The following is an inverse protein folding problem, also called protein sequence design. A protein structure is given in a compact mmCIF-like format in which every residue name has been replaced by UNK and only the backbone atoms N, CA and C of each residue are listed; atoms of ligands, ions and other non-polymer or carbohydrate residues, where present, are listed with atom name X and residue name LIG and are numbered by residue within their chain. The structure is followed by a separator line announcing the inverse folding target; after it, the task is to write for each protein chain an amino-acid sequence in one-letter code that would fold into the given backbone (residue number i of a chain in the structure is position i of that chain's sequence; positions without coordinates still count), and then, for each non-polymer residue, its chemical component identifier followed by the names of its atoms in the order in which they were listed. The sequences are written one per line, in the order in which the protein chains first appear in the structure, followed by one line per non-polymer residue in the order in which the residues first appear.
data_IF_600544313966
#
_entry.id   IF_600544313966
#
_cell.length_a   1.000
_cell.length_b   1.000
_cell.length_c   1.000
_cell.angle_alpha   90.00
_cell.angle_beta   90.00
_cell.angle_gamma   90.00
#
_symmetry.space_group_name_H-M   'P 1'
#
loop_
_entity.id
_entity.type
_entity.pdbx_description
1 polymer ?
#
# COMPACT_ATOMS: atom_id res chain seq x y z
N UNK A 1 11.53 -57.94 3.66
CA UNK A 1 11.24 -56.51 4.10
C UNK A 1 11.63 -55.76 2.86
N UNK A 2 10.91 -55.06 2.15
CA UNK A 2 10.12 -53.83 1.90
C UNK A 2 10.30 -53.41 0.56
N UNK A 3 9.56 -54.11 -0.25
CA UNK A 3 9.75 -53.78 -1.75
C UNK A 3 8.63 -52.88 -2.00
N UNK A 4 7.66 -52.58 -1.43
CA UNK A 4 6.73 -51.57 -1.77
C UNK A 4 7.15 -50.18 -1.50
N UNK A 5 8.09 -50.30 -0.17
CA UNK A 5 8.32 -48.98 0.14
C UNK A 5 9.51 -47.76 -0.55
N UNK A 6 10.21 -48.99 -1.49
CA UNK A 6 11.16 -48.27 -2.86
C UNK A 6 10.30 -47.83 -3.37
N UNK A 7 8.64 -48.91 -4.59
CA UNK A 7 8.31 -47.78 -5.08
C UNK A 7 7.40 -46.89 -4.85
N UNK A 8 6.72 -46.48 -3.50
CA UNK A 8 6.75 -45.07 -2.88
C UNK A 8 7.32 -44.29 -3.77
N UNK A 9 8.58 -44.30 -2.85
CA UNK A 9 9.98 -43.98 -2.69
C UNK A 9 9.92 -42.98 -4.37
N UNK A 10 9.85 -44.22 -5.25
CA UNK A 10 9.75 -43.69 -6.99
C UNK A 10 8.49 -43.24 -7.21
N UNK A 11 7.72 -43.24 -6.98
CA UNK A 11 6.06 -42.75 -7.07
C UNK A 11 6.06 -41.09 -6.63
N UNK A 12 7.27 -41.05 -5.93
CA UNK A 12 7.06 -39.46 -5.10
C UNK A 12 8.65 -38.77 -5.93
N UNK A 13 9.09 -39.23 -6.51
CA UNK A 13 9.76 -38.06 -7.38
C UNK A 13 9.01 -37.94 -8.36
N UNK A 14 8.66 -36.87 -7.96
CA UNK A 14 7.75 -35.33 -8.40
C UNK A 14 9.50 -35.09 -10.06
N UNK A 15 8.65 -35.28 -11.24
CA UNK A 15 9.58 -35.01 -12.55
C UNK A 15 10.38 -33.37 -12.41
N UNK A 16 11.18 -33.54 -11.60
CA UNK A 16 12.08 -31.88 -11.57
C UNK A 16 12.31 -31.84 -13.49
N UNK A 17 11.58 -32.01 -13.99
CA UNK A 17 12.00 -31.38 -15.26
C UNK A 17 12.05 -29.80 -15.10
N UNK A 18 13.24 -29.65 -15.25
CA UNK A 18 13.87 -28.21 -15.10
C UNK A 18 12.96 -27.55 -16.18
N UNK A 19 12.03 -26.71 -15.96
CA UNK A 19 11.85 -25.73 -16.87
C UNK A 19 12.71 -24.61 -16.52
N UNK A 20 13.42 -24.83 -17.50
CA UNK A 20 14.55 -23.59 -17.98
C UNK A 20 13.96 -22.49 -17.81
N UNK A 21 13.67 -21.78 -16.41
CA UNK A 21 13.34 -20.67 -16.59
C UNK A 21 14.15 -19.64 -17.98
N UNK A 22 13.77 -19.21 -18.58
CA UNK A 22 14.38 -17.96 -19.42
C UNK A 22 14.43 -17.12 -18.54
N UNK A 23 15.98 -16.97 -17.51
CA UNK A 23 16.09 -15.87 -17.14
C UNK A 23 16.03 -14.43 -17.69
N UNK A 24 16.31 -14.61 -19.00
CA UNK A 24 16.42 -12.98 -19.63
C UNK A 24 15.09 -13.05 -20.55
N UNK A 25 13.94 -13.47 -20.73
CA UNK A 25 12.80 -12.84 -20.44
C UNK A 25 12.03 -11.86 -19.17
N UNK A 26 12.63 -10.10 -19.62
CA UNK A 26 11.97 -9.25 -18.86
C UNK A 26 10.71 -9.69 -18.84
N UNK A 27 9.64 -9.87 -18.08
CA UNK A 27 8.46 -9.64 -18.32
C UNK A 27 8.20 -8.33 -18.78
N UNK A 28 6.72 -7.95 -19.90
CA UNK A 28 6.85 -6.95 -20.32
C UNK A 28 6.46 -6.13 -19.81
N UNK A 29 7.39 -4.74 -19.38
CA UNK A 29 7.03 -3.44 -18.29
C UNK A 29 5.26 -2.77 -19.11
N UNK A 30 4.82 -2.86 -17.83
CA UNK A 30 3.47 -2.67 -18.36
C UNK A 30 4.31 -1.28 -17.50
N UNK A 31 4.48 -0.32 -19.09
CA UNK A 31 4.98 0.86 -19.40
C UNK A 31 3.03 1.39 -19.02
N UNK A 32 3.38 1.80 -17.75
CA UNK A 32 2.05 2.87 -17.16
C UNK A 32 2.89 4.36 -16.75
N UNK A 33 2.57 5.13 -17.74
CA UNK A 33 3.32 6.27 -17.00
C UNK A 33 3.29 6.54 -16.03
N UNK A 34 4.20 7.33 -15.63
CA UNK A 34 4.26 7.88 -14.00
C UNK A 34 2.74 8.58 -13.77
N UNK A 35 2.05 8.25 -12.88
CA UNK A 35 0.66 8.49 -12.32
C UNK A 35 0.93 10.50 -12.49
N UNK A 36 0.88 11.16 -13.74
CA UNK A 36 0.95 12.47 -14.16
C UNK A 36 -0.78 12.92 -13.87
N UNK A 37 -1.20 13.02 -13.07
CA UNK A 37 -2.69 13.98 -12.48
C UNK A 37 -2.96 15.06 -13.95
N UNK A 38 -3.83 15.12 -14.13
CA UNK A 38 -4.19 16.10 -15.24
C UNK A 38 -3.46 17.20 -15.09
N UNK A 39 -3.61 17.90 -16.12
CA UNK A 39 -2.41 18.75 -16.17
C UNK A 39 -2.57 20.44 -15.21
N UNK A 40 -3.28 20.39 -14.59
CA UNK A 40 -3.57 21.19 -13.44
C UNK A 40 -2.77 20.52 -12.40
N UNK A 41 -2.41 19.52 -11.99
CA UNK A 41 -1.68 18.85 -10.72
C UNK A 41 -0.37 19.67 -10.47
N UNK A 42 0.22 19.89 -11.36
CA UNK A 42 1.35 20.39 -10.95
C UNK A 42 2.19 21.33 -9.97
N UNK A 43 0.77 21.78 -9.33
CA UNK A 43 0.82 22.61 -8.65
C UNK A 43 1.29 22.29 -7.02
N UNK A 44 2.59 22.32 -6.78
CA UNK A 44 2.99 21.92 -5.72
C UNK A 44 2.49 22.82 -4.11
N UNK A 45 2.18 21.83 -2.95
CA UNK A 45 2.03 22.81 -1.78
C UNK A 45 3.50 23.15 -1.60
N UNK A 46 3.33 24.42 -0.72
CA UNK A 46 4.26 25.39 0.24
C UNK A 46 4.20 24.29 1.16
N UNK A 47 5.75 24.22 1.66
CA UNK A 47 5.79 23.47 3.12
C UNK A 47 5.23 23.75 3.77
N UNK A 48 4.10 23.41 4.82
CA UNK A 48 3.32 23.82 5.96
C UNK A 48 2.04 24.72 5.60
N UNK A 49 1.97 24.73 4.18
CA UNK A 49 0.44 25.28 3.62
C UNK A 49 -0.69 24.37 4.03
N UNK A 50 -1.31 25.25 4.43
CA UNK A 50 -3.24 24.65 4.90
C UNK A 50 -3.77 24.22 3.38
N UNK A 51 -4.18 23.33 3.31
CA UNK A 51 -5.07 22.81 1.87
C UNK A 51 -5.95 22.96 2.41
N UNK A 52 -6.73 22.95 1.54
CA UNK A 52 -8.16 22.95 1.25
C UNK A 52 -9.34 21.79 1.20
N UNK A 53 -8.39 20.68 0.84
CA UNK A 53 -8.76 19.29 0.35
C UNK A 53 -7.39 18.85 0.84
N UNK A 54 -7.96 17.51 1.92
CA UNK A 54 -6.88 16.52 1.85
C UNK A 54 -7.75 14.92 1.35
N UNK A 55 -7.40 14.01 0.41
CA UNK A 55 -7.65 13.12 0.62
C UNK A 55 -6.92 11.74 1.37
N UNK A 56 -7.67 11.34 1.75
CA UNK A 56 -7.00 10.06 2.34
C UNK A 56 -7.68 8.39 2.59
N UNK A 57 -7.15 7.36 3.06
CA UNK A 57 -7.66 6.20 3.70
C UNK A 57 -7.79 6.51 4.63
N UNK A 58 -8.57 5.71 5.41
CA UNK A 58 -9.40 5.56 6.72
C UNK A 58 -9.60 3.88 6.80
N UNK A 59 -8.84 3.69 7.30
CA UNK A 59 -8.82 1.96 7.66
C UNK A 59 -9.32 0.97 8.96
N UNK A 60 -10.66 0.47 8.58
CA UNK A 60 -10.72 0.04 9.89
C UNK A 60 -10.55 -1.84 10.58
N UNK A 61 -9.53 -1.26 11.13
CA UNK A 61 -9.50 -2.67 12.02
C UNK A 61 -9.76 -3.77 12.65
N UNK A 62 -11.27 -3.23 12.36
CA UNK A 62 -12.15 -3.97 13.48
C UNK A 62 -12.71 -5.03 12.73
N UNK A 63 -12.99 -4.72 10.96
CA UNK A 63 -13.33 -5.46 10.00
C UNK A 63 -12.24 -6.07 8.91
N UNK A 64 -11.34 -5.43 8.98
CA UNK A 64 -10.09 -6.29 8.35
C UNK A 64 -10.06 -7.84 8.37
N UNK A 65 -9.77 -8.60 7.42
CA UNK A 65 -10.13 -9.91 7.98
C UNK A 65 -8.27 -10.58 7.04
N UNK A 66 -7.49 -9.46 7.11
CA UNK A 66 -6.27 -9.90 6.69
C UNK A 66 -6.24 -10.88 5.21
N UNK A 67 -7.15 -10.80 4.59
CA UNK A 67 -7.18 -11.61 2.87
C UNK A 67 -6.29 -10.83 2.42
N UNK A 68 -5.25 -9.84 1.99
CA UNK A 68 -4.69 -9.66 1.24
C UNK A 68 -5.16 -8.94 -0.53
N UNK A 69 -6.97 -9.22 -0.37
CA UNK A 69 -7.28 -8.60 -1.78
C UNK A 69 -6.77 -7.28 -1.95
N UNK A 70 -6.28 -6.27 -0.83
CA UNK A 70 -5.93 -4.77 -1.46
C UNK A 70 -4.41 -4.58 -1.65
N UNK A 71 -4.25 -5.93 -1.05
CA UNK A 71 -2.41 -6.07 -1.92
C UNK A 71 -2.47 -5.94 -3.20
N UNK A 72 -3.01 -7.50 -3.41
CA UNK A 72 -2.58 -8.08 -4.95
C UNK A 72 -3.57 -6.93 -5.94
N UNK A 73 -4.61 -6.34 -5.34
CA UNK A 73 -5.03 -5.22 -5.74
C UNK A 73 -4.26 -4.06 -6.25
N UNK A 74 -3.67 -3.21 -5.48
CA UNK A 74 -3.17 -2.48 -5.52
C UNK A 74 -1.39 -2.64 -6.55
N UNK A 75 -1.08 -3.73 -6.33
CA UNK A 75 0.12 -4.31 -7.31
C UNK A 75 -0.04 -4.41 -8.49
N UNK A 76 -1.16 -5.10 -8.86
CA UNK A 76 -1.55 -5.14 -9.82
C UNK A 76 -2.11 -4.20 -10.77
N UNK A 77 -2.60 -3.00 -10.05
CA UNK A 77 -2.83 -1.84 -10.73
C UNK A 77 -1.42 -0.67 -11.27
N UNK A 78 -0.85 -0.78 -10.10
CA UNK A 78 0.25 0.19 -9.91
C UNK A 78 1.74 -0.22 -9.86
N UNK A 79 2.05 -1.59 -9.75
CA UNK A 79 3.22 -1.87 -10.11
C UNK A 79 3.61 -3.36 -11.02
N UNK A 80 4.37 -3.52 -11.09
CA UNK A 80 4.76 -4.77 -12.24
C UNK A 80 5.54 -5.41 -11.20
N UNK A 81 5.57 -7.31 -11.48
CA UNK A 81 6.49 -7.97 -11.27
C UNK A 81 5.45 -9.34 -10.33
N UNK A 82 5.76 -10.63 -9.79
CA UNK A 82 4.81 -11.24 -9.59
C UNK A 82 3.96 -10.75 -8.10
N UNK A 83 2.70 -11.00 -7.84
CA UNK A 83 2.02 -11.10 -6.35
C UNK A 83 2.45 -12.03 -5.30
N UNK A 84 2.90 -13.08 -6.01
CA UNK A 84 3.45 -14.57 -4.70
C UNK A 84 2.88 -14.08 -2.88
N UNK A 85 3.00 -15.29 -2.57
CA UNK A 85 2.75 -14.84 -1.13
C UNK A 85 3.68 -14.08 -0.82
N UNK A 86 3.01 -13.02 0.51
CA UNK A 86 3.95 -11.74 1.02
C UNK A 86 3.83 -12.64 2.20
N UNK A 87 3.65 -13.33 2.53
CA UNK A 87 4.58 -14.03 4.10
C UNK A 87 5.86 -14.60 4.42
N UNK A 88 6.53 -14.18 5.01
CA UNK A 88 7.80 -14.59 5.56
C UNK A 88 8.40 -15.90 4.99
N UNK A 89 6.97 -17.04 5.23
CA UNK A 89 7.26 -18.62 5.72
C UNK A 89 6.98 -19.07 4.43
N UNK A 90 6.67 -18.41 3.50
CA UNK A 90 6.61 -18.79 1.97
C UNK A 90 6.19 -20.26 1.90
N UNK A 91 5.30 -21.22 2.53
CA UNK A 91 4.83 -22.13 2.39
C UNK A 91 4.39 -22.89 0.61
N UNK A 92 4.04 -21.94 -0.77
CA UNK A 92 3.40 -22.28 -1.46
C UNK A 92 3.79 -21.37 -2.84
N UNK A 93 4.89 -20.84 -2.83
CA UNK A 93 4.94 -19.52 -3.80
C UNK A 93 6.69 -19.61 -4.03
N UNK A 94 6.65 -19.17 -5.39
CA UNK A 94 8.09 -18.08 -5.72
C UNK A 94 7.56 -16.92 -4.85
N UNK A 95 9.15 -16.46 -4.70
CA UNK A 95 9.04 -15.13 -3.97
C UNK A 95 8.83 -14.08 -4.89
N UNK A 96 7.72 -12.95 -4.06
CA UNK A 96 7.57 -11.88 -4.30
C UNK A 96 8.04 -11.13 -4.92
N UNK A 97 8.07 -10.60 -6.19
CA UNK A 97 8.97 -9.34 -6.97
C UNK A 97 8.54 -8.49 -7.43
N UNK A 98 9.11 -7.32 -7.61
CA UNK A 98 8.95 -5.92 -7.62
C UNK A 98 8.49 -5.04 -6.63
N UNK A 99 7.79 -4.03 -6.69
CA UNK A 99 7.58 -3.05 -5.23
C UNK A 99 6.22 -3.58 -4.90
N UNK A 100 5.61 -3.25 -3.45
CA UNK A 100 4.61 -3.03 -3.10
C UNK A 100 4.43 -2.29 -2.21
N UNK A 101 3.40 -1.41 -3.06
CA UNK A 101 2.86 0.33 -1.95
C UNK A 101 1.89 0.03 -0.99
N UNK A 102 1.61 -1.39 -0.71
CA UNK A 102 0.33 -1.70 0.27
C UNK A 102 0.79 -3.39 0.76
N UNK A 103 1.23 -3.36 2.69
CA UNK A 103 0.84 -4.58 2.86
C UNK A 103 0.31 -4.94 3.87
N UNK A 104 0.02 -6.08 4.50
CA UNK A 104 -1.02 -6.47 5.44
C UNK A 104 0.01 -7.20 5.97
N UNK A 105 0.54 -6.40 7.56
CA UNK A 105 0.86 -7.48 8.72
C UNK A 105 -0.30 -7.92 9.47
N UNK A 106 0.61 -9.50 10.18
CA UNK A 106 -0.51 -10.08 11.30
C UNK A 106 0.44 -9.89 12.39
N UNK A 107 -0.35 -9.86 13.16
CA UNK A 107 -0.03 -10.47 14.70
C UNK A 107 -0.52 -11.46 15.50
N UNK A 108 -0.06 -12.34 16.62
CA UNK A 108 -0.97 -12.85 17.38
C UNK A 108 -0.85 -12.11 18.74
N UNK A 109 -1.43 -11.58 19.41
CA UNK A 109 -1.75 -11.10 20.27
C UNK A 109 -2.66 -11.72 21.91
N UNK A 110 -2.35 -11.39 23.25
CA UNK A 110 -2.43 -12.42 24.47
C UNK A 110 -2.14 -13.59 24.77
N UNK A 111 -2.71 -14.27 25.43
CA UNK A 111 -1.91 -15.09 26.22
C UNK A 111 -2.91 -16.63 26.15
N UNK A 112 -2.57 -17.66 25.28
CA UNK A 112 -3.42 -18.96 25.59
C UNK A 112 -4.52 -19.43 26.45
N UNK A 113 -5.81 -19.47 26.91
CA UNK A 113 -6.73 -19.66 25.60
C UNK A 113 -7.25 -18.20 24.99
N UNK A 114 -6.83 -16.81 25.29
CA UNK A 114 -7.35 -16.13 25.09
C UNK A 114 -6.72 -15.37 23.76
N UNK A 115 -5.81 -15.77 23.01
CA UNK A 115 -5.34 -15.58 21.57
C UNK A 115 -6.65 -14.96 20.53
N UNK A 116 -5.68 -13.99 19.95
CA UNK A 116 -6.53 -13.24 18.60
C UNK A 116 -5.49 -12.55 18.11
N UNK A 117 -5.75 -12.88 16.80
CA UNK A 117 -4.96 -12.21 15.31
C UNK A 117 -5.16 -11.06 14.79
N UNK A 118 -4.11 -10.21 14.75
CA UNK A 118 -4.26 -8.51 14.61
C UNK A 118 -3.74 -8.59 13.29
N UNK A 119 -4.55 -7.99 12.19
CA UNK A 119 -4.41 -7.70 10.70
C UNK A 119 -3.90 -6.13 10.88
N UNK A 120 -2.99 -5.86 9.82
CA UNK A 120 -2.60 -4.25 10.06
C UNK A 120 -2.46 -4.09 8.53
N UNK A 121 -3.12 -3.56 7.61
CA UNK A 121 -2.71 -2.76 6.59
C UNK A 121 -2.08 -1.54 6.61
N UNK A 122 -0.67 -1.61 5.63
CA UNK A 122 0.24 -0.60 5.71
C UNK A 122 0.55 -0.41 4.42
N UNK A 123 0.62 1.42 4.33
CA UNK A 123 1.08 1.87 2.86
C UNK A 123 1.76 3.36 3.26
N UNK A 124 1.56 4.41 2.24
CA UNK A 124 1.78 5.61 3.02
C UNK A 124 0.99 6.53 3.35
N UNK A 125 0.92 6.87 4.03
CA UNK A 125 0.27 7.72 4.67
C UNK A 125 -0.04 9.07 4.56
N UNK A 126 0.30 9.59 3.38
CA UNK A 126 -0.07 10.79 2.67
C UNK A 126 -0.08 12.02 3.56
N UNK A 127 1.12 12.25 4.80
CA UNK A 127 1.21 13.32 5.85
C UNK A 127 1.05 14.52 5.11
N UNK A 128 0.29 15.22 6.24
CA UNK A 128 0.54 17.01 5.68
C UNK A 128 1.95 17.95 6.04
N UNK A 129 2.94 17.25 6.95
CA UNK A 129 4.22 17.62 6.77
C UNK A 129 4.41 16.30 6.84
N UNK A 130 5.46 16.07 5.22
CA UNK A 130 5.57 14.98 4.76
C UNK A 130 6.95 15.07 4.22
N UNK A 131 8.34 14.28 5.47
CA UNK A 131 9.46 14.71 5.44
C UNK A 131 10.15 14.32 4.27
N UNK A 132 9.76 13.20 3.61
CA UNK A 132 10.29 13.06 2.68
C UNK A 132 9.89 13.58 1.42
N UNK A 133 9.62 15.04 1.59
CA UNK A 133 9.06 15.99 0.57
C UNK A 133 10.63 17.24 0.60
N UNK A 134 10.80 17.60 2.13
CA UNK A 134 12.02 18.75 1.79
C UNK A 134 13.57 17.89 1.71
N UNK A 135 13.67 16.50 2.44
CA UNK A 135 14.57 16.24 2.42
C UNK A 135 15.23 15.53 0.72
N UNK A 136 14.17 15.62 -0.66
CA UNK A 136 14.35 14.79 -2.16
C UNK A 136 15.61 16.43 -2.50
N UNK A 137 16.69 16.28 -2.84
CA UNK A 137 17.85 17.22 -3.62
C UNK A 137 16.49 17.42 -4.71
N UNK A 138 16.15 16.34 -5.55
CA UNK A 138 15.81 17.02 -6.76
C UNK A 138 14.41 17.46 -7.40
N UNK A 139 13.72 17.60 -5.95
CA UNK A 139 12.70 18.09 -5.64
C UNK A 139 11.34 17.12 -6.25
N UNK A 140 12.17 15.48 -6.16
CA UNK A 140 11.54 14.54 -7.38
C UNK A 140 10.07 14.31 -6.45
N UNK A 141 10.26 14.19 -4.97
CA UNK A 141 9.39 14.26 -4.06
C UNK A 141 8.51 15.33 -3.53
N UNK A 142 7.05 15.52 -3.84
CA UNK A 142 6.34 16.61 -3.65
C UNK A 142 4.57 16.15 -3.36
N UNK A 143 4.15 17.29 -2.55
CA UNK A 143 2.62 17.06 -1.97
C UNK A 143 2.23 17.93 -3.07
N UNK A 144 0.87 16.98 -3.31
CA UNK A 144 -0.09 18.59 -4.36
C UNK A 144 -0.60 19.26 -3.89
N UNK A 145 -0.96 20.51 -4.15
CA UNK A 145 -1.74 21.24 -3.74
C UNK A 145 -3.23 21.43 -3.78
N UNK A 146 -3.76 20.42 -5.08
CA UNK A 146 -5.43 20.07 -5.59
C UNK A 146 -5.82 19.83 -4.19
N UNK A 147 -4.57 18.44 -3.50
CA UNK A 147 -5.63 17.41 -2.72
C UNK A 147 -4.88 16.91 -1.92
N UNK A 148 -3.51 17.12 -1.30
CA UNK A 148 -2.65 16.79 -0.74
C UNK A 148 -1.86 14.94 -0.87
N UNK A 149 -2.15 14.47 -1.67
CA UNK A 149 -1.70 13.88 -2.21
C UNK A 149 -0.24 13.98 -2.16
N UNK A 150 0.60 12.69 -1.27
CA UNK A 150 2.09 13.70 -2.24
C UNK A 150 2.49 12.44 -2.91
N UNK A 151 3.31 12.67 -3.76
CA UNK A 151 3.48 11.90 -4.82
C UNK A 151 5.25 12.15 -5.29
N UNK A 152 5.65 11.39 -6.35
CA UNK A 152 6.96 11.32 -6.75
C UNK A 152 6.94 11.23 -8.09
N UNK A 153 7.76 12.42 -8.82
CA UNK A 153 8.07 13.15 -9.79
C UNK A 153 9.07 11.67 -10.29
N UNK A 154 8.94 10.77 -11.22
CA UNK A 154 9.58 9.77 -12.07
C UNK A 154 10.60 10.40 -12.85
N UNK A 155 10.52 11.28 -13.33
CA UNK A 155 11.84 11.80 -14.25
C UNK A 155 12.39 12.91 -13.85
N UNK A 156 12.44 13.45 -12.89
CA UNK A 156 13.48 13.91 -11.68
C UNK A 156 14.61 12.90 -10.62
N UNK A 157 13.68 11.87 -10.19
CA UNK A 157 14.08 11.22 -9.43
C UNK A 157 15.17 10.27 -9.51
N UNK A 158 16.33 10.68 -8.96
CA UNK A 158 17.42 9.72 -9.37
C UNK A 158 17.72 8.63 -8.25
N UNK A 159 16.73 8.11 -7.07
CA UNK A 159 16.88 6.83 -6.56
C UNK A 159 17.79 7.04 -5.55
N UNK A 160 18.04 8.03 -5.09
CA UNK A 160 18.72 8.41 -3.97
C UNK A 160 18.37 7.59 -2.83
N UNK A 161 17.55 7.67 -2.66
CA UNK A 161 16.78 6.90 -0.78
C UNK A 161 16.46 7.54 0.21
N UNK A 162 17.00 8.87 0.23
CA UNK A 162 16.87 10.21 1.15
C UNK A 162 15.10 9.76 1.77
N UNK A 163 14.52 10.25 0.90
CA UNK A 163 13.03 10.21 1.37
C UNK A 163 12.41 8.55 1.91
N UNK A 164 13.38 7.64 1.38
CA UNK A 164 13.15 6.29 2.31
C UNK A 164 13.69 6.53 3.56
N UNK A 165 14.68 6.89 4.20
CA UNK A 165 15.25 6.92 5.26
C UNK A 165 14.37 7.85 6.29
N UNK A 166 14.08 8.94 5.72
CA UNK A 166 13.46 10.27 5.88
C UNK A 166 11.58 9.68 6.30
N UNK A 167 11.38 8.51 5.80
CA UNK A 167 9.89 8.01 6.55
C UNK A 167 9.95 7.05 7.47
N UNK A 168 9.32 7.77 8.27
CA UNK A 168 9.18 6.94 9.93
C UNK A 168 7.81 5.58 9.78
N UNK A 169 7.42 5.18 8.70
CA UNK A 169 6.54 4.36 8.63
C UNK A 169 6.83 3.40 7.39
N UNK A 170 8.29 3.33 6.58
CA UNK A 170 8.79 2.51 5.58
C UNK A 170 7.93 2.36 4.49
N UNK A 171 7.22 3.65 4.35
CA UNK A 171 6.40 3.22 2.45
C UNK A 171 6.92 4.05 1.58
N UNK A 172 8.33 3.51 1.52
CA UNK A 172 8.81 4.30 0.12
C UNK A 172 9.71 2.95 -0.48
N UNK A 173 10.03 2.47 -1.60
CA UNK A 173 10.48 1.11 -2.39
C UNK A 173 11.33 1.97 -3.18
N UNK A 174 12.77 1.72 -3.51
CA UNK A 174 13.51 1.52 -5.11
C UNK A 174 12.50 0.35 -5.61
N UNK A 175 11.55 0.98 -6.65
CA UNK A 175 11.57 0.22 -8.00
C UNK A 175 13.18 0.02 -8.96
N UNK A 176 13.49 -1.64 -8.72
CA UNK A 176 14.87 -1.76 -8.87
C UNK A 176 15.16 -1.81 -10.74
N UNK A 177 14.01 -1.71 -11.59
CA UNK A 177 13.86 -1.99 -13.44
C UNK A 177 14.01 -0.59 -13.53
N UNK A 178 13.45 0.40 -12.70
CA UNK A 178 12.96 2.24 -13.28
C UNK A 178 14.15 3.10 -12.42
N UNK A 179 14.68 2.38 -11.22
CA UNK A 179 15.89 2.98 -10.56
C UNK A 179 15.39 4.31 -10.10
N UNK A 180 13.97 4.36 -9.89
CA UNK A 180 13.18 5.49 -8.94
C UNK A 180 12.24 5.14 -8.10
N UNK A 181 12.54 6.17 -7.02
CA UNK A 181 11.58 5.98 -5.48
C UNK A 181 10.21 5.62 -6.20
N UNK A 182 9.05 4.43 -5.06
CA UNK A 182 7.95 4.30 -5.85
C UNK A 182 7.33 4.26 -4.32
N UNK A 183 6.21 4.91 -4.33
CA UNK A 183 4.92 4.60 -3.07
C UNK A 183 3.86 4.55 -3.73
N UNK A 184 2.46 3.99 -2.47
CA UNK A 184 1.06 4.64 -2.69
C UNK A 184 0.82 5.90 -3.01
N UNK A 185 0.40 6.44 -4.64
CA UNK A 185 -0.09 7.02 -5.29
C UNK A 185 -1.87 7.67 -4.70
N UNK A 186 -2.69 7.25 -3.73
CA UNK A 186 -4.05 7.12 -3.89
C UNK A 186 -4.65 6.34 -5.31
N UNK A 187 -3.72 6.14 -5.85
CA UNK A 187 -4.13 5.56 -7.42
C UNK A 187 -4.80 7.02 -7.97
N UNK A 188 -3.85 8.09 -7.92
CA UNK A 188 -4.21 9.48 -9.02
C UNK A 188 -5.11 9.46 -10.04
N UNK A 189 -4.30 8.61 -11.31
CA UNK A 189 -4.71 7.95 -12.40
C UNK A 189 -6.64 7.31 -11.83
N UNK A 190 -6.44 7.10 -11.52
CA UNK A 190 -7.65 5.80 -11.10
C UNK A 190 -8.76 7.30 -10.61
N UNK A 191 -8.46 7.85 -9.70
CA UNK A 191 -9.73 8.71 -8.85
C UNK A 191 -10.21 9.94 -9.73
N UNK A 192 -9.09 10.18 -10.78
CA UNK A 192 -9.63 11.16 -11.27
C UNK A 192 -9.82 10.92 -13.24
N UNK A 193 -9.95 9.62 -12.96
CA UNK A 193 -10.46 9.44 -14.67
C UNK A 193 -11.94 9.08 -14.58
N UNK A 194 -12.16 10.21 -15.82
CA UNK A 194 -13.34 10.58 -16.19
C UNK A 194 -13.95 9.14 -17.06
N UNK A 195 -13.18 8.49 -17.93
CA UNK A 195 -13.79 7.03 -18.25
C UNK A 195 -14.48 6.45 -17.36
N UNK A 196 -14.03 6.22 -15.80
CA UNK A 196 -14.85 5.68 -14.79
C UNK A 196 -16.18 5.87 -14.34
N UNK A 197 -17.11 5.32 -14.24
CA UNK A 197 -18.47 5.79 -13.58
C UNK A 197 -17.68 6.30 -12.23
N UNK A 198 -18.16 7.33 -11.84
CA UNK A 198 -17.68 8.08 -10.25
C UNK A 198 -17.94 6.73 -8.95
N UNK A 199 -18.66 5.99 -9.21
CA UNK A 199 -18.60 5.07 -8.02
C UNK A 199 -17.09 4.29 -8.11
N UNK A 200 -16.30 3.96 -9.06
CA UNK A 200 -15.08 3.50 -9.49
C UNK A 200 -14.33 4.38 -9.55
N UNK A 201 -14.23 5.59 -9.10
CA UNK A 201 -13.39 6.37 -9.06
C UNK A 201 -12.04 6.59 -8.00
N UNK A 202 -11.89 5.33 -7.46
CA UNK A 202 -11.53 4.94 -6.02
C UNK A 202 -10.36 4.30 -5.81
N UNK A 203 -9.36 4.30 -4.60
CA UNK A 203 -8.13 3.47 -5.35
C UNK A 203 -8.72 2.10 -5.13
N UNK A 204 -7.47 1.37 -5.69
CA UNK A 204 -7.69 -0.16 -6.19
C UNK A 204 -7.71 -0.83 -5.03
N UNK A 205 -6.87 -0.94 -3.96
CA UNK A 205 -7.29 -1.40 -2.87
C UNK A 205 -8.68 -1.00 -1.57
N UNK A 206 -9.39 -0.12 -2.40
CA UNK A 206 -10.63 0.31 -1.37
C UNK A 206 -11.39 -0.61 -2.38
N UNK A 207 -11.91 -0.49 -3.60
CA UNK A 207 -12.64 -1.62 -4.56
C UNK A 207 -12.65 -2.70 -3.93
N UNK A 208 -11.42 -3.29 -4.27
CA UNK A 208 -10.97 -4.85 -4.05
C UNK A 208 -11.62 -5.53 -2.23
N UNK A 209 -11.51 -4.49 -1.65
CA UNK A 209 -11.71 -4.97 0.09
C UNK A 209 -13.12 -5.09 0.34
N UNK A 210 -13.20 -6.71 0.21
CA UNK A 210 -14.60 -8.21 0.30
C UNK A 210 -15.17 -7.34 1.80
N UNK A 211 -14.50 -6.39 2.58
CA UNK A 211 -15.10 -6.04 3.88
C UNK A 211 -15.40 -4.96 4.15
N UNK A 212 -15.15 -4.03 3.37
CA UNK A 212 -15.51 -2.67 3.50
C UNK A 212 -14.38 -1.70 4.73
N UNK A 213 -13.19 -2.37 4.45
CA UNK A 213 -12.50 -2.15 5.60
C UNK A 213 -11.86 -1.05 5.48
N UNK A 214 -11.53 -0.59 4.06
CA UNK A 214 -10.86 0.46 3.72
C UNK A 214 -11.87 1.57 2.91
N UNK A 215 -11.84 2.65 3.69
CA UNK A 215 -12.68 4.11 3.00
C UNK A 215 -11.77 5.01 2.67
N UNK A 216 -12.26 5.48 1.43
CA UNK A 216 -11.19 6.84 0.88
C UNK A 216 -12.52 7.68 0.78
N UNK A 217 -11.94 9.13 1.47
CA UNK A 217 -12.53 10.18 1.13
C UNK A 217 -11.75 11.20 1.26
N UNK A 218 -11.81 12.82 1.56
CA UNK A 218 -11.35 14.22 1.69
C UNK A 218 -11.81 13.97 3.75
N UNK A 219 -10.43 14.06 4.18
CA UNK A 219 -10.82 14.48 5.66
C UNK A 219 -10.59 15.37 5.88
N UNK A 220 -10.83 16.78 5.45
CA UNK A 220 -10.76 18.54 5.57
C UNK A 220 -12.75 18.55 5.48
N UNK A 221 -13.19 17.50 4.65
CA UNK A 221 -14.59 17.51 4.55
C UNK A 221 -15.47 16.88 5.59
N UNK A 222 -15.92 17.76 6.96
CA UNK A 222 -16.64 17.40 7.66
C UNK A 222 -17.78 16.59 7.50
N UNK A 223 -18.47 16.89 6.52
CA UNK A 223 -19.56 16.00 6.04
C UNK A 223 -19.33 14.64 5.11
N UNK A 224 -18.04 14.18 5.29
CA UNK A 224 -17.86 12.97 4.39
C UNK A 224 -18.08 11.97 4.87
N UNK A 225 -17.95 10.83 4.79
CA UNK A 225 -18.21 9.64 5.16
C UNK A 225 -17.09 8.99 5.81
N UNK A 226 -15.56 9.59 5.47
CA UNK A 226 -14.57 9.18 6.30
C UNK A 226 -14.62 10.01 7.46
N UNK A 227 -14.69 11.77 7.53
CA UNK A 227 -14.51 12.40 8.80
C UNK A 227 -15.57 11.72 9.55
N UNK A 228 -16.90 11.78 9.23
CA UNK A 228 -17.93 11.38 9.95
C UNK A 228 -17.14 9.81 10.80
N UNK A 229 -16.41 8.68 10.27
CA UNK A 229 -15.64 7.64 10.75
C UNK A 229 -14.73 7.80 11.68
N UNK A 230 -14.22 8.58 11.66
CA UNK A 230 -13.19 8.87 12.32
C UNK A 230 -13.68 9.48 13.91
N UNK A 231 -14.63 10.79 13.39
CA UNK A 231 -15.24 11.47 14.93
C UNK A 231 -16.00 10.22 15.75
N UNK A 232 -16.28 9.05 15.11
CA UNK A 232 -17.61 8.61 15.51
C UNK A 232 -17.35 7.05 16.29
N UNK A 233 -15.34 6.45 15.56
CA UNK A 233 -15.22 5.50 15.91
C UNK A 233 -13.95 5.75 16.39
N UNK A 234 -13.39 7.10 16.92
CA UNK A 234 -12.13 7.42 17.33
C UNK A 234 -10.74 6.83 16.23
N UNK A 235 -10.48 7.83 15.70
CA UNK A 235 -9.86 7.41 14.05
C UNK A 235 -8.79 7.91 14.80
N UNK A 236 -7.34 7.10 14.81
CA UNK A 236 -6.45 7.93 15.32
C UNK A 236 -5.07 8.04 14.19
N UNK A 237 -4.20 8.73 14.17
CA UNK A 237 -2.92 8.82 13.53
C UNK A 237 -2.24 7.82 14.24
N UNK A 238 -0.96 7.11 13.04
CA UNK A 238 -0.09 6.50 13.54
C UNK A 238 1.44 7.33 13.60
N UNK A 239 2.21 7.01 15.20
CA UNK A 239 3.14 7.75 15.67
C UNK A 239 3.12 9.21 15.51
N UNK A 240 2.16 9.86 16.22
CA UNK A 240 2.03 11.46 16.48
C UNK A 240 3.22 11.60 17.00
N UNK A 241 4.19 11.41 17.60
CA UNK A 241 5.24 11.76 18.31
C UNK A 241 7.00 12.52 17.00
N UNK A 242 5.92 11.94 15.94
CA UNK A 242 6.72 12.07 15.05
C UNK A 242 6.17 13.54 14.29
N UNK A 243 5.26 13.75 14.56
CA UNK A 243 4.60 15.37 14.24
C UNK A 243 4.25 15.54 12.72
N UNK A 244 4.78 14.64 12.05
CA UNK A 244 4.06 14.48 10.36
C UNK A 244 2.86 14.39 10.10
N UNK A 245 1.95 14.26 11.11
CA UNK A 245 0.65 14.73 10.71
C UNK A 245 -0.15 13.78 9.62
N UNK A 246 0.17 12.79 9.76
CA UNK A 246 -0.44 11.49 9.01
C UNK A 246 -1.93 11.73 8.24
N UNK A 247 -2.20 11.89 7.10
CA UNK A 247 -3.83 12.05 6.65
C UNK A 247 -4.60 10.74 6.71
N UNK A 248 -3.66 9.23 6.08
CA UNK A 248 -4.78 8.51 6.58
C UNK A 248 -4.77 8.23 8.14
N UNK A 249 -6.06 7.37 8.34
CA UNK A 249 -6.33 7.34 9.78
C UNK A 249 -6.76 5.74 10.11
N UNK A 250 -6.58 5.07 11.06
CA UNK A 250 -7.13 3.94 11.46
C UNK A 250 -7.99 3.88 12.60
N UNK A 251 -8.96 2.90 12.13
CA UNK A 251 -10.03 2.83 13.15
C UNK A 251 -10.48 1.95 13.98
N UNK A 252 -9.89 1.96 15.77
CA UNK A 252 -9.35 1.24 16.40
C UNK A 252 -10.48 -0.45 16.30
N UNK A 253 -9.29 -1.27 16.88
CA UNK A 253 -10.26 -2.46 17.10
C UNK A 253 -11.35 -2.86 18.36
N UNK A 254 -12.57 -3.00 18.22
CA UNK A 254 -13.32 -3.12 19.67
C UNK A 254 -12.72 -4.28 20.16
N UNK A 255 -12.62 -3.71 21.30
CA UNK A 255 -12.22 -4.76 22.17
C UNK A 255 -13.66 -5.54 22.79
N UNK A 256 -13.82 -6.66 22.60
CA UNK A 256 -14.75 -7.96 23.01
C UNK A 256 -14.41 -8.10 24.95
N UNK A 257 -14.54 -7.53 25.26
CA UNK A 257 -14.37 -7.14 26.42
C UNK A 257 -15.19 -9.43 27.03
N UNK A 258 -14.31 -10.36 27.15
CA UNK A 258 -14.80 -11.47 27.35
C UNK A 258 -15.30 -11.42 28.56
N UNK A 259 -16.21 -11.35 29.13
CA UNK A 259 -17.12 -11.92 29.86
C UNK A 259 -16.82 -13.06 30.95
#
# INVERSE_FOLDING_TARGET
MIGWLKDLLKANALDESPVARDRTATPPATTRPAPTGQAGDSVRAAPGETLAKQLALVIDLNVCVGCHACVTSCKQWNTSGSAGPLADERPYGADPTGTFFNRVQTWEAGTYPATETIHFPKSCLHCEDPPCVPVCPTGASYKRKADGIVLVDYDKCIGCKYCAWACPYGARELDETRQVMTKCTLCVDRIYDDALPPEDRKPACVKACPTGARLFGDVKDPDSEVSAAIRERGGYALMPEWETNPANRYLPRRVTRSQ
#
